data_IF_194405309657
#
_entry.id   IF_194405309657
#
_cell.length_a   1.000
_cell.length_b   1.000
_cell.length_c   1.000
_cell.angle_alpha   90.00
_cell.angle_beta   90.00
_cell.angle_gamma   90.00
#
_symmetry.space_group_name_H-M   'P 1'
#
loop_
_entity.id
_entity.type
_entity.pdbx_description
1 polymer ?
#
# COMPACT_ATOMS: atom_id res chain seq x y z
N UNK A 1 7.16 18.48 -15.10
CA UNK A 1 6.61 17.45 -15.31
C UNK A 1 7.21 17.40 -17.03
N UNK A 2 6.84 16.43 -18.11
CA UNK A 2 7.00 16.79 -19.42
C UNK A 2 5.65 16.47 -19.75
N UNK A 3 4.78 15.60 -19.02
CA UNK A 3 3.77 15.05 -19.68
C UNK A 3 2.38 15.45 -19.01
N UNK A 4 1.72 15.85 -19.50
CA UNK A 4 0.08 16.34 -18.91
C UNK A 4 -0.94 15.34 -18.81
N UNK A 5 -0.71 14.61 -19.44
CA UNK A 5 -1.24 12.75 -19.63
C UNK A 5 -0.85 11.77 -19.79
N UNK A 6 -1.17 10.71 -18.66
CA UNK A 6 -0.74 9.53 -18.80
C UNK A 6 -1.09 8.67 -18.67
N UNK A 7 -1.21 7.92 -20.07
CA UNK A 7 -2.04 6.62 -19.91
C UNK A 7 -1.44 5.18 -19.83
N UNK A 8 -1.78 4.52 -18.62
CA UNK A 8 -1.40 3.22 -17.85
C UNK A 8 -2.15 2.15 -18.38
N UNK A 9 -1.55 0.36 -19.36
CA UNK A 9 -1.92 -0.49 -19.19
C UNK A 9 -2.44 -0.75 -17.61
N UNK A 10 -2.85 -2.00 -16.96
CA UNK A 10 -2.71 -2.70 -16.08
C UNK A 10 -2.25 -3.32 -16.02
N UNK A 11 -2.54 -4.88 -16.42
CA UNK A 11 -1.80 -5.86 -16.23
C UNK A 11 -0.32 -6.24 -16.72
N UNK A 12 0.45 -6.60 -16.09
CA UNK A 12 2.18 -5.75 -16.18
C UNK A 12 2.48 -4.79 -15.81
N UNK A 13 1.34 -3.84 -15.50
CA UNK A 13 2.00 -2.03 -15.38
C UNK A 13 1.64 -1.26 -14.05
N UNK A 14 0.39 -1.64 -13.69
CA UNK A 14 0.39 -1.18 -12.78
C UNK A 14 0.11 -2.53 -11.97
N UNK A 15 0.01 -3.44 -12.12
CA UNK A 15 -0.55 -4.72 -11.64
C UNK A 15 -0.12 -6.13 -11.94
N UNK A 16 0.27 -6.54 -10.73
CA UNK A 16 0.87 -8.04 -11.20
C UNK A 16 -0.43 -8.82 -11.13
N UNK A 17 -1.13 -9.57 -12.16
CA UNK A 17 -2.62 -9.91 -12.58
C UNK A 17 -2.27 -11.52 -12.65
N UNK A 18 -0.58 -11.85 -13.06
CA UNK A 18 -0.22 -13.55 -12.91
C UNK A 18 -1.38 -14.73 -12.21
N UNK A 19 -1.27 -14.15 -10.89
CA UNK A 19 -2.00 -15.79 -9.91
C UNK A 19 -3.39 -15.71 -10.53
N UNK A 20 -4.31 -14.57 -11.16
CA UNK A 20 -5.68 -14.43 -10.93
C UNK A 20 -5.61 -14.80 -12.58
N UNK A 21 -5.05 -14.64 -13.60
CA UNK A 21 -5.28 -14.91 -14.92
C UNK A 21 -4.66 -16.88 -14.78
N UNK A 22 -3.91 -16.81 -14.31
CA UNK A 22 -3.28 -18.54 -14.45
C UNK A 22 -3.91 -19.41 -13.92
N UNK A 23 -4.25 -19.27 -12.54
CA UNK A 23 -5.55 -20.13 -11.80
C UNK A 23 -6.61 -20.04 -12.42
N UNK A 24 -7.08 -18.84 -13.05
CA UNK A 24 -8.59 -19.09 -13.68
C UNK A 24 -8.38 -19.56 -14.92
N UNK A 25 -7.42 -19.65 -15.93
CA UNK A 25 -7.13 -20.24 -16.97
C UNK A 25 -6.97 -22.01 -16.97
N UNK A 26 -6.21 -22.15 -15.90
CA UNK A 26 -5.69 -23.82 -15.21
C UNK A 26 -7.14 -23.93 -14.99
N UNK A 27 -8.25 -23.30 -14.17
CA UNK A 27 -9.70 -23.69 -13.93
C UNK A 27 -10.30 -24.21 -15.16
N UNK A 28 -10.21 -23.42 -16.36
CA UNK A 28 -11.28 -23.44 -17.09
C UNK A 28 -10.40 -24.57 -18.38
N UNK A 29 -8.92 -24.74 -18.27
CA UNK A 29 -8.69 -26.04 -18.99
C UNK A 29 -9.21 -27.40 -18.16
N UNK A 30 -8.81 -27.39 -16.95
CA UNK A 30 -9.38 -28.63 -16.24
C UNK A 30 -11.30 -29.21 -16.21
N UNK A 31 -12.10 -27.74 -16.03
CA UNK A 31 -13.45 -27.81 -16.63
C UNK A 31 -14.11 -28.34 -17.95
N UNK A 32 -12.74 -28.49 -18.69
CA UNK A 32 -12.62 -29.57 -20.46
C UNK A 32 -11.92 -30.46 -20.32
N UNK A 33 -11.80 -31.17 -19.40
CA UNK A 33 -10.98 -31.81 -19.18
C UNK A 33 -9.19 -32.21 -19.37
N UNK A 34 -8.89 -31.19 -19.49
CA UNK A 34 -6.92 -31.00 -19.64
C UNK A 34 -7.09 -30.60 -18.43
N UNK A 35 -6.06 -31.44 -17.98
CA UNK A 35 -4.92 -31.44 -16.86
C UNK A 35 -3.73 -31.35 -16.97
N UNK A 36 -3.27 -31.35 -15.60
CA UNK A 36 -1.56 -31.81 -15.58
C UNK A 36 -0.62 -30.34 -15.63
N UNK A 37 -1.75 -29.07 -16.22
CA UNK A 37 -0.43 -27.89 -16.42
C UNK A 37 -0.25 -27.13 -15.11
N UNK A 38 0.79 -26.37 -15.12
CA UNK A 38 1.18 -25.51 -14.16
C UNK A 38 0.94 -23.97 -14.59
N UNK A 39 1.33 -23.51 -13.38
CA UNK A 39 1.00 -21.74 -13.83
C UNK A 39 1.68 -21.08 -14.61
N UNK A 40 3.26 -21.87 -14.09
CA UNK A 40 4.34 -21.53 -14.90
C UNK A 40 3.93 -21.16 -16.15
N UNK A 41 3.29 -22.59 -17.31
CA UNK A 41 2.85 -22.78 -18.42
C UNK A 41 2.45 -22.07 -18.69
N UNK A 42 1.41 -21.23 -17.88
CA UNK A 42 0.19 -20.45 -18.27
C UNK A 42 0.62 -18.87 -18.26
N UNK A 43 1.36 -18.68 -17.71
CA UNK A 43 1.80 -17.43 -17.54
C UNK A 43 1.80 -16.49 -19.37
N UNK A 44 1.85 -17.86 -20.07
CA UNK A 44 1.64 -17.30 -21.75
C UNK A 44 0.12 -16.43 -22.28
N UNK A 45 -0.72 -17.08 -21.02
CA UNK A 45 -1.93 -16.29 -21.26
C UNK A 45 -2.15 -14.75 -20.93
N UNK A 46 -1.16 -14.41 -20.36
CA UNK A 46 -1.25 -12.63 -19.68
C UNK A 46 -0.69 -11.60 -21.00
N UNK A 47 -1.76 -11.01 -22.05
CA UNK A 47 -1.63 -10.59 -22.75
C UNK A 47 -2.38 -11.06 -23.94
N UNK A 48 -1.99 -12.36 -24.49
CA UNK A 48 -2.69 -12.25 -25.99
C UNK A 48 -3.71 -12.96 -25.63
N UNK A 49 -4.82 -12.47 -26.69
CA UNK A 49 -6.04 -12.98 -26.44
C UNK A 49 -6.71 -14.54 -26.10
N UNK A 50 -7.57 -14.77 -24.71
CA UNK A 50 -7.74 -16.02 -24.51
C UNK A 50 -7.73 -17.19 -25.10
N UNK A 51 -8.58 -16.92 -26.60
CA UNK A 51 -9.25 -17.87 -27.59
C UNK A 51 -7.94 -18.70 -28.24
N UNK A 52 -6.65 -17.58 -29.21
CA UNK A 52 -5.35 -17.82 -29.36
C UNK A 52 -4.56 -18.51 -28.13
N UNK A 53 -3.98 -18.37 -26.64
CA UNK A 53 -4.09 -19.22 -25.60
C UNK A 53 -4.82 -20.37 -25.56
N UNK A 54 -5.51 -20.78 -25.64
CA UNK A 54 -6.38 -22.19 -25.38
C UNK A 54 -5.80 -23.12 -26.43
N UNK A 55 -6.13 -22.36 -27.80
CA UNK A 55 -5.85 -23.33 -29.05
C UNK A 55 -4.38 -23.48 -29.17
N UNK A 56 -3.28 -22.87 -28.86
CA UNK A 56 -2.36 -22.97 -29.03
C UNK A 56 -1.37 -23.67 -27.85
N UNK A 57 -1.27 -23.33 -26.73
CA UNK A 57 -1.05 -23.65 -24.98
C UNK A 57 -1.85 -24.90 -25.13
N UNK A 58 -2.91 -24.85 -25.14
CA UNK A 58 -3.79 -26.05 -24.32
C UNK A 58 -3.63 -27.46 -25.29
N UNK A 59 -3.65 -27.02 -26.90
CA UNK A 59 -4.60 -27.41 -28.22
C UNK A 59 -6.04 -27.53 -28.41
N UNK A 60 -6.15 -26.96 -27.43
CA UNK A 60 -8.13 -26.84 -28.37
C UNK A 60 -8.68 -26.50 -29.62
N UNK A 61 -9.57 -27.41 -29.60
CA UNK A 61 -10.14 -26.79 -31.14
C UNK A 61 -11.02 -25.55 -30.85
N UNK A 62 -11.23 -24.92 -31.88
CA UNK A 62 -11.94 -23.77 -31.92
C UNK A 62 -13.07 -23.58 -30.76
N UNK A 63 -14.26 -24.74 -31.14
CA UNK A 63 -15.11 -24.71 -30.25
C UNK A 63 -15.07 -25.30 -28.35
N UNK A 64 -14.08 -25.59 -28.19
CA UNK A 64 -13.80 -26.30 -26.82
C UNK A 64 -13.26 -24.60 -26.45
N UNK A 65 -11.89 -23.79 -27.57
CA UNK A 65 -11.62 -23.08 -26.83
C UNK A 65 -13.22 -21.65 -26.56
N UNK A 66 -13.97 -21.76 -27.52
CA UNK A 66 -14.95 -20.61 -27.13
C UNK A 66 -15.70 -21.17 -25.62
N UNK A 67 -15.56 -22.61 -25.09
CA UNK A 67 -16.33 -23.08 -23.95
C UNK A 67 -15.58 -22.88 -22.96
N UNK A 68 -14.34 -22.76 -23.31
CA UNK A 68 -13.01 -22.26 -22.17
C UNK A 68 -12.90 -21.38 -21.99
N UNK A 69 -13.95 -20.24 -22.89
CA UNK A 69 -13.17 -18.70 -22.44
C UNK A 69 -14.59 -18.58 -21.19
N UNK A 70 -16.03 -19.16 -21.61
CA UNK A 70 -17.19 -18.71 -20.71
C UNK A 70 -16.60 -19.93 -19.16
N UNK A 71 -15.84 -20.67 -19.06
CA UNK A 71 -15.40 -21.26 -18.03
C UNK A 71 -14.51 -20.02 -17.32
N UNK A 72 -13.92 -19.32 -17.98
CA UNK A 72 -12.55 -18.84 -17.42
C UNK A 72 -13.23 -17.51 -16.91
N UNK A 73 -14.29 -17.11 -17.71
CA UNK A 73 -15.39 -15.90 -17.58
C UNK A 73 -16.08 -16.15 -15.86
N UNK A 74 -16.65 -17.20 -16.00
CA UNK A 74 -17.49 -17.78 -14.78
C UNK A 74 -16.20 -17.87 -13.64
N UNK A 75 -15.21 -18.28 -13.15
CA UNK A 75 -14.29 -17.88 -12.42
C UNK A 75 -13.40 -16.48 -12.01
N UNK A 76 -13.03 -16.01 -13.24
CA UNK A 76 -12.70 -14.72 -13.33
C UNK A 76 -13.44 -13.13 -12.13
N UNK A 77 -14.51 -13.53 -13.14
CA UNK A 77 -15.60 -12.63 -12.07
C UNK A 77 -15.91 -13.27 -10.39
N UNK A 78 -16.03 -14.26 -10.21
CA UNK A 78 -16.16 -15.05 -8.75
C UNK A 78 -14.31 -14.28 -8.44
N UNK A 79 -13.84 -14.93 -8.09
CA UNK A 79 -12.41 -14.74 -7.76
C UNK A 79 -11.35 -14.16 -8.18
N UNK A 80 -11.14 -14.32 -9.93
CA UNK A 80 -9.27 -14.16 -10.36
C UNK A 80 -9.03 -12.66 -10.95
N UNK A 81 -9.85 -11.84 -10.56
CA UNK A 81 -9.78 -10.44 -10.85
C UNK A 81 -9.26 -9.93 -9.41
N UNK A 82 -10.18 -10.31 -8.19
CA UNK A 82 -9.26 -10.07 -7.03
C UNK A 82 -7.75 -10.51 -6.65
N UNK A 83 -7.57 -11.72 -7.32
CA UNK A 83 -6.24 -12.57 -7.40
C UNK A 83 -5.15 -11.76 -7.84
N UNK A 84 -4.96 -10.21 -7.61
CA UNK A 84 -4.00 -9.69 -8.06
C UNK A 84 -2.89 -9.03 -7.07
N UNK A 85 -1.71 -8.20 -7.13
CA UNK A 85 -1.14 -7.24 -6.40
C UNK A 85 -0.39 -6.45 -7.03
N UNK A 86 -0.18 -5.14 -6.41
CA UNK A 86 0.25 -4.24 -7.27
C UNK A 86 1.42 -3.92 -6.86
N UNK A 87 2.16 -3.17 -8.19
CA UNK A 87 3.85 -3.35 -7.98
C UNK A 87 4.00 -2.22 -6.86
N UNK A 88 5.27 -2.41 -6.20
CA UNK A 88 5.63 -1.57 -5.43
C UNK A 88 5.89 0.02 -5.67
N UNK A 89 5.23 0.93 -5.34
CA UNK A 89 5.38 2.21 -5.84
C UNK A 89 4.80 2.54 -6.22
N UNK A 90 4.12 2.41 -7.11
CA UNK A 90 2.95 2.81 -7.93
C UNK A 90 2.07 3.77 -7.40
N UNK A 91 1.39 3.32 -5.70
CA UNK A 91 0.63 4.37 -5.09
C UNK A 91 1.34 5.87 -5.27
N UNK A 92 2.76 5.81 -4.97
CA UNK A 92 3.13 6.98 -4.86
C UNK A 92 3.61 7.74 -6.02
N UNK A 93 3.82 7.44 -7.23
CA UNK A 93 3.76 7.62 -8.45
C UNK A 93 2.98 8.18 -8.84
N UNK A 94 1.19 7.29 -8.84
CA UNK A 94 0.05 7.59 -9.17
C UNK A 94 -0.40 9.48 -8.42
N UNK A 95 -0.16 9.68 -6.97
CA UNK A 95 -0.26 10.52 -6.18
C UNK A 95 0.62 11.48 -6.47
N UNK A 96 1.68 11.46 -7.25
CA UNK A 96 2.69 12.49 -7.79
C UNK A 96 1.99 12.84 -8.71
N UNK A 97 1.87 12.14 -9.63
CA UNK A 97 0.75 12.80 -10.98
C UNK A 97 -0.28 13.32 -10.71
N UNK A 98 -0.58 13.12 -10.20
CA UNK A 98 -1.91 14.28 -9.30
C UNK A 98 -1.85 15.48 -8.64
N UNK A 99 -0.79 15.52 -7.66
CA UNK A 99 -0.14 16.32 -6.81
C UNK A 99 0.41 17.31 -7.94
N UNK A 100 0.55 17.08 -8.97
CA UNK A 100 1.39 17.84 -10.31
C UNK A 100 0.26 18.21 -11.39
N UNK A 101 -1.04 18.24 -10.98
CA UNK A 101 -1.96 18.49 -11.77
C UNK A 101 -2.16 17.06 -13.13
N UNK A 102 -2.01 16.18 -13.25
CA UNK A 102 -1.65 15.42 -14.46
C UNK A 102 -3.28 14.68 -14.89
N UNK A 103 -3.75 14.91 -15.81
CA UNK A 103 -4.70 13.50 -16.13
C UNK A 103 -3.93 12.19 -15.94
N UNK A 104 -4.82 11.12 -15.20
CA UNK A 104 -4.45 9.99 -15.49
C UNK A 104 -5.27 9.35 -15.51
N UNK A 105 -5.03 8.13 -16.68
CA UNK A 105 -6.38 7.18 -17.29
C UNK A 105 -5.81 5.71 -17.11
N UNK A 106 -6.18 4.98 -16.92
CA UNK A 106 -6.11 3.43 -17.04
C UNK A 106 -6.58 3.10 -18.70
N UNK A 107 -5.54 2.43 -19.50
CA UNK A 107 -5.95 2.26 -21.16
C UNK A 107 -5.86 0.20 -20.77
N UNK A 108 -6.80 -0.73 -20.79
CA UNK A 108 -6.39 -1.51 -21.04
C UNK A 108 -6.97 -2.65 -22.07
N UNK A 109 -6.40 -3.58 -22.00
CA UNK A 109 -7.26 -4.50 -23.56
C UNK A 109 -8.73 -5.74 -22.26
N UNK A 110 -8.27 -5.60 -20.61
CA UNK A 110 -8.82 -5.77 -20.05
C UNK A 110 -10.15 -5.29 -19.91
N UNK A 111 -11.49 -6.32 -20.07
CA UNK A 111 -12.63 -5.55 -19.98
C UNK A 111 -12.83 -4.80 -18.56
N UNK A 112 -13.06 -3.57 -18.75
CA UNK A 112 -13.58 -1.82 -18.41
C UNK A 112 -13.68 -2.55 -17.26
N UNK A 113 -15.24 -3.45 -17.35
CA UNK A 113 -15.78 -3.41 -15.57
C UNK A 113 -15.12 -4.17 -14.59
N UNK A 114 -14.14 -4.71 -15.04
CA UNK A 114 -13.07 -5.40 -14.32
C UNK A 114 -12.05 -4.73 -13.88
N UNK A 115 -11.38 -3.80 -14.82
CA UNK A 115 -10.21 -3.09 -14.25
C UNK A 115 -10.67 -1.98 -13.59
N UNK A 116 -11.80 -1.47 -13.50
CA UNK A 116 -12.96 -0.29 -12.68
C UNK A 116 -12.75 -1.52 -11.37
N UNK A 117 -12.82 -2.51 -11.08
CA UNK A 117 -13.11 -2.87 -9.77
C UNK A 117 -11.66 -3.10 -9.54
N UNK A 118 -10.95 -3.24 -9.87
CA UNK A 118 -9.28 -3.88 -9.60
C UNK A 118 -8.85 -2.56 -9.39
N UNK A 119 -8.88 -1.59 -9.78
CA UNK A 119 -8.58 0.23 -9.65
C UNK A 119 -9.40 0.66 -8.51
N UNK A 120 -10.72 0.24 -7.73
CA UNK A 120 -11.09 0.60 -7.43
C UNK A 120 -10.71 -0.42 -5.36
N UNK A 121 -10.36 -1.63 -5.60
CA UNK A 121 -9.96 -2.50 -5.02
C UNK A 121 -8.75 -1.91 -4.65
N UNK A 122 -7.46 -1.26 -5.38
CA UNK A 122 -6.41 -1.07 -4.90
C UNK A 122 -6.15 0.25 -4.43
N UNK A 123 -7.05 0.96 -4.37
CA UNK A 123 -7.31 2.27 -4.10
C UNK A 123 -6.45 3.64 -5.33
N UNK A 124 -6.57 2.79 -6.38
CA UNK A 124 -6.33 3.80 -7.51
C UNK A 124 -7.11 5.10 -8.09
N UNK A 125 -8.76 4.69 -7.60
CA UNK A 125 -9.59 5.60 -8.36
C UNK A 125 -9.44 6.82 -7.86
N UNK A 126 -9.00 7.25 -6.54
CA UNK A 126 -8.90 8.43 -6.32
C UNK A 126 -7.93 8.95 -7.04
N UNK A 127 -7.14 8.41 -7.86
CA UNK A 127 -6.38 9.32 -8.89
C UNK A 127 -6.25 9.21 -10.28
N UNK A 128 -7.41 8.43 -10.60
CA UNK A 128 -8.02 8.10 -12.40
C UNK A 128 -8.63 9.22 -12.26
N UNK A 129 -8.64 9.84 -13.46
CA UNK A 129 -9.58 10.47 -13.94
C UNK A 129 -10.77 10.05 -15.28
N UNK A 130 -9.93 8.47 -15.96
CA UNK A 130 -11.00 7.55 -16.24
C UNK A 130 -10.31 6.16 -15.81
N UNK A 131 -11.06 4.82 -16.67
CA UNK A 131 -10.94 3.61 -17.12
C UNK A 131 -11.30 3.37 -18.02
N UNK A 132 -10.46 3.18 -19.02
CA UNK A 132 -10.87 2.91 -21.02
C UNK A 132 -10.65 1.48 -21.17
N UNK A 133 -11.52 0.54 -21.00
CA UNK A 133 -11.24 -0.92 -21.80
C UNK A 133 -12.21 -1.27 -22.57
N UNK A 134 -12.20 -2.46 -23.28
CA UNK A 134 -13.60 -3.18 -23.86
C UNK A 134 -14.65 -3.12 -23.33
N UNK A 135 -15.80 -3.27 -23.91
CA UNK A 135 -17.03 -3.81 -23.40
C UNK A 135 -17.01 -5.87 -23.28
N UNK A 136 -17.87 -6.26 -22.46
CA UNK A 136 -17.47 -7.62 -22.89
C UNK A 136 -17.95 -8.32 -23.97
N UNK A 137 -18.38 -7.72 -24.88
CA UNK A 137 -18.53 -8.59 -26.01
C UNK A 137 -16.95 -7.69 -27.44
N UNK A 138 -16.13 -7.58 -26.09
CA UNK A 138 -14.61 -7.11 -26.59
C UNK A 138 -14.91 -6.50 -28.25
N UNK A 139 -15.83 -5.61 -29.07
CA UNK A 139 -15.73 -4.81 -30.06
C UNK A 139 -14.73 -3.76 -29.77
N UNK A 140 -14.09 -3.20 -30.43
CA UNK A 140 -13.25 -1.96 -30.22
C UNK A 140 -11.90 -1.95 -29.09
N UNK A 141 -11.49 -3.25 -29.03
CA UNK A 141 -10.82 -4.16 -28.46
C UNK A 141 -9.03 -3.64 -28.36
N UNK A 142 -8.67 -3.13 -29.76
CA UNK A 142 -7.31 -2.72 -30.32
C UNK A 142 -7.18 -1.71 -29.34
N UNK A 143 -5.30 -2.14 -28.59
CA UNK A 143 -4.47 -1.05 -28.28
C UNK A 143 -4.63 0.18 -28.84
N UNK A 144 -4.70 0.37 -30.16
CA UNK A 144 -4.49 2.05 -30.46
C UNK A 144 -5.91 2.31 -30.62
N UNK A 145 -6.96 1.71 -31.04
CA UNK A 145 -8.31 2.18 -30.42
C UNK A 145 -8.75 2.74 -29.42
N UNK A 146 -8.69 1.70 -27.93
CA UNK A 146 -8.22 2.30 -26.69
C UNK A 146 -7.44 3.52 -26.48
N UNK A 147 -6.40 3.41 -27.08
CA UNK A 147 -5.64 4.96 -26.39
C UNK A 147 -5.92 5.64 -27.18
N UNK A 148 -6.48 5.95 -28.77
CA UNK A 148 -6.82 6.90 -29.03
C UNK A 148 -8.20 7.64 -28.31
N UNK A 149 -9.00 6.75 -27.57
CA UNK A 149 -10.47 6.89 -26.73
C UNK A 149 -9.57 8.35 -25.67
N UNK A 150 -8.55 7.66 -25.05
CA UNK A 150 -7.49 8.12 -24.07
C UNK A 150 -7.03 9.78 -24.58
N UNK A 151 -6.67 9.77 -25.68
CA UNK A 151 -5.76 10.62 -26.07
C UNK A 151 -7.09 11.85 -26.68
N UNK A 152 -8.21 11.38 -27.21
CA UNK A 152 -9.21 12.46 -27.34
C UNK A 152 -10.03 12.92 -26.24
N UNK A 153 -10.05 12.39 -25.26
CA UNK A 153 -10.81 12.06 -23.75
C UNK A 153 -10.24 13.86 -23.36
N UNK A 154 -8.23 13.71 -23.32
CA UNK A 154 -7.55 14.02 -22.37
C UNK A 154 -6.82 15.27 -22.94
N UNK A 155 -6.12 15.08 -24.15
CA UNK A 155 -5.09 15.38 -24.63
C UNK A 155 -4.27 16.28 -24.45
N UNK A 156 -3.37 17.18 -25.22
CA UNK A 156 -1.90 17.88 -24.09
C UNK A 156 -0.75 16.91 -24.44
N UNK A 157 0.33 16.74 -23.71
CA UNK A 157 1.46 16.22 -24.05
C UNK A 157 1.32 14.87 -23.61
N UNK A 158 0.65 14.00 -23.96
CA UNK A 158 0.49 12.31 -23.89
C UNK A 158 1.65 11.52 -24.26
N UNK A 159 1.17 10.55 -22.82
CA UNK A 159 2.50 9.14 -23.04
C UNK A 159 1.97 7.93 -22.62
N UNK A 160 2.02 7.44 -23.54
CA UNK A 160 1.08 5.73 -22.96
C UNK A 160 2.45 4.96 -22.19
N UNK A 161 1.91 3.84 -21.40
CA UNK A 161 2.87 3.20 -20.24
C UNK A 161 2.60 2.29 -20.50
N UNK A 162 3.40 1.30 -21.22
CA UNK A 162 2.94 -0.46 -20.26
C UNK A 162 3.88 -1.09 -20.50
N UNK A 163 3.66 -2.61 -21.01
CA UNK A 163 4.62 -3.59 -20.39
C UNK A 163 4.68 -4.38 -21.83
N UNK A 164 4.17 -4.48 -22.99
CA UNK A 164 3.90 -5.60 -24.15
C UNK A 164 4.19 -4.25 -25.22
N UNK A 165 4.99 -5.36 -25.98
CA UNK A 165 4.68 -4.42 -27.47
C UNK A 165 3.59 -3.94 -28.09
N UNK A 166 2.31 -4.27 -27.72
CA UNK A 166 0.71 -3.72 -28.25
C UNK A 166 0.68 -2.51 -27.54
N UNK A 167 1.37 -1.98 -26.44
CA UNK A 167 1.23 -0.62 -25.79
C UNK A 167 1.59 0.03 -26.36
N UNK A 168 2.92 -0.10 -26.98
CA UNK A 168 4.40 0.90 -27.90
C UNK A 168 3.63 1.12 -28.73
N UNK A 169 3.43 -0.28 -29.65
CA UNK A 169 2.46 -0.02 -31.19
C UNK A 169 1.08 1.09 -31.22
N UNK A 170 0.26 0.75 -30.02
CA UNK A 170 -1.02 1.82 -30.11
C UNK A 170 -0.68 3.09 -29.53
N UNK A 171 0.26 3.22 -28.74
CA UNK A 171 0.82 4.68 -28.10
C UNK A 171 1.91 5.40 -29.57
N UNK A 172 2.19 4.96 -30.25
CA UNK A 172 2.89 5.34 -31.50
C UNK A 172 1.75 5.21 -32.69
N UNK A 173 1.04 4.47 -32.98
CA UNK A 173 -0.52 4.93 -33.87
C UNK A 173 -1.03 5.69 -33.99
N UNK A 174 -1.11 6.39 -32.44
CA UNK A 174 -1.73 7.85 -32.31
C UNK A 174 -0.69 9.17 -31.99
N UNK A 175 0.70 8.95 -32.62
CA UNK A 175 1.36 9.49 -32.55
C UNK A 175 1.86 10.15 -30.93
N UNK A 176 1.66 9.57 -29.76
CA UNK A 176 2.17 10.05 -28.38
C UNK A 176 3.48 8.89 -28.23
N UNK A 177 4.69 9.96 -27.28
CA UNK A 177 5.56 8.92 -26.56
C UNK A 177 5.21 7.92 -25.66
N UNK A 178 5.55 6.79 -26.00
CA UNK A 178 5.92 5.56 -25.38
C UNK A 178 6.53 5.34 -24.04
N UNK A 179 6.41 4.80 -22.95
CA UNK A 179 7.18 4.30 -21.80
C UNK A 179 7.01 2.75 -21.54
N UNK A 180 8.23 2.14 -22.41
CA UNK A 180 8.12 0.29 -21.96
C UNK A 180 8.26 0.21 -20.93
N UNK A 181 7.91 -0.87 -20.04
CA UNK A 181 8.28 -1.20 -18.69
C UNK A 181 8.59 -2.51 -18.83
N UNK A 182 9.97 -2.91 -18.17
CA UNK A 182 10.69 -3.84 -18.08
C UNK A 182 9.97 -5.04 -16.66
N UNK A 183 9.67 -4.45 -15.72
CA UNK A 183 9.11 -5.26 -14.52
C UNK A 183 7.94 -5.43 -14.77
N UNK A 184 7.21 -5.68 -15.76
CA UNK A 184 5.87 -6.98 -16.50
C UNK A 184 6.18 -8.03 -16.63
N UNK A 185 5.43 -8.28 -17.66
CA UNK A 185 5.75 -9.71 -18.52
C UNK A 185 6.45 -9.66 -19.97
N UNK A 186 6.58 -8.43 -20.51
CA UNK A 186 7.01 -7.77 -21.43
C UNK A 186 8.55 -8.29 -21.46
N UNK A 187 9.52 -8.35 -22.17
CA UNK A 187 10.97 -8.50 -22.68
C UNK A 187 11.62 -7.02 -23.01
N UNK A 188 12.73 -6.83 -22.77
CA UNK A 188 13.43 -4.91 -23.13
C UNK A 188 13.56 -5.19 -24.54
N UNK A 189 13.71 -6.27 -25.38
CA UNK A 189 13.61 -6.73 -26.74
C UNK A 189 12.56 -6.61 -27.39
N UNK A 190 11.79 -6.86 -26.90
CA UNK A 190 10.28 -6.79 -27.10
C UNK A 190 9.55 -5.20 -27.33
N UNK A 191 10.15 -4.68 -26.15
CA UNK A 191 9.62 -3.19 -26.30
C UNK A 191 10.53 -2.16 -27.19
N UNK A 192 11.94 -2.43 -26.69
CA UNK A 192 12.74 -1.79 -27.86
C UNK A 192 12.70 -2.10 -29.46
N UNK A 193 12.26 -3.43 -29.86
CA UNK A 193 11.95 -3.82 -31.28
C UNK A 193 10.45 -2.84 -31.59
N UNK A 194 9.61 -2.97 -30.33
CA UNK A 194 8.49 -1.96 -31.23
C UNK A 194 8.91 -0.67 -30.99
N UNK A 195 9.84 -0.26 -30.53
CA UNK A 195 10.26 1.39 -30.79
C UNK A 195 9.99 2.21 -29.48
N UNK A 196 9.95 1.43 -28.69
CA UNK A 196 9.72 2.23 -27.48
C UNK A 196 10.51 3.96 -27.08
N UNK A 197 9.83 4.98 -26.79
CA UNK A 197 10.51 6.33 -26.85
C UNK A 197 11.35 6.17 -25.42
N UNK A 198 10.43 5.90 -24.20
CA UNK A 198 12.18 5.55 -23.23
C UNK A 198 11.72 3.65 -22.62
N UNK A 199 12.49 3.73 -21.99
CA UNK A 199 12.19 2.31 -21.18
C UNK A 199 12.47 2.57 -19.63
N UNK A 200 11.91 1.86 -18.52
CA UNK A 200 12.23 1.53 -17.16
C UNK A 200 12.10 0.17 -16.82
N UNK A 201 12.99 0.15 -15.65
CA UNK A 201 13.59 -1.03 -15.43
C UNK A 201 12.56 -1.46 -14.40
N UNK A 202 12.32 -0.45 -13.36
CA UNK A 202 11.62 -0.59 -11.90
C UNK A 202 10.84 0.50 -11.91
N UNK A 203 9.54 1.00 -11.04
CA UNK A 203 8.82 1.84 -10.90
C UNK A 203 9.13 3.01 -10.22
N UNK A 204 10.77 2.98 -9.92
CA UNK A 204 11.62 4.60 -9.65
C UNK A 204 12.29 5.45 -10.62
N UNK A 205 12.65 4.30 -11.62
CA UNK A 205 12.84 4.72 -12.96
C UNK A 205 11.75 5.67 -13.51
N UNK A 206 10.41 4.64 -13.82
CA UNK A 206 9.34 5.19 -14.38
C UNK A 206 8.80 6.49 -14.06
N UNK A 207 9.18 6.40 -12.53
CA UNK A 207 8.73 8.04 -11.68
C UNK A 207 9.75 9.20 -12.25
N UNK A 208 11.10 8.97 -12.21
CA UNK A 208 12.12 9.52 -12.86
C UNK A 208 11.56 10.07 -14.41
N UNK A 209 11.11 9.37 -15.23
CA UNK A 209 10.63 9.74 -16.47
C UNK A 209 9.36 10.36 -16.93
N UNK A 210 8.55 10.26 -15.73
CA UNK A 210 7.41 10.71 -16.05
C UNK A 210 7.09 12.18 -15.13
N UNK A 211 7.58 11.98 -13.75
CA UNK A 211 7.78 13.44 -12.73
C UNK A 211 8.66 13.88 -13.06
N UNK A 212 9.51 13.55 -13.41
CA UNK A 212 11.28 14.67 -13.57
C UNK A 212 11.31 15.25 -12.33
N UNK A 213 12.31 16.77 -12.58
CA UNK A 213 12.54 17.85 -11.54
C UNK A 213 10.98 18.11 -10.69
N UNK A 214 10.04 17.40 -10.97
CA UNK A 214 8.43 18.14 -10.19
C UNK A 214 8.25 17.40 -8.90
N UNK A 215 7.49 18.11 -7.85
CA UNK A 215 7.51 17.76 -6.65
C UNK A 215 6.92 16.65 -6.76
N UNK A 216 7.28 15.12 -5.30
CA UNK A 216 6.89 13.61 -5.71
C UNK A 216 5.99 14.24 -4.41
N UNK A 217 4.68 13.54 -4.36
CA UNK A 217 4.03 13.46 -3.45
C UNK A 217 4.82 13.02 -2.35
N UNK A 218 4.76 12.76 -0.52
CA UNK A 218 4.80 12.85 0.10
C UNK A 218 4.37 11.35 0.66
N UNK A 219 5.27 10.20 1.17
CA UNK A 219 4.66 8.94 1.43
C UNK A 219 3.25 9.05 2.81
N UNK A 220 2.76 8.22 3.21
CA UNK A 220 1.62 8.14 4.56
C UNK A 220 2.34 7.95 5.76
N UNK A 221 2.28 8.51 6.71
CA UNK A 221 2.87 8.22 8.27
C UNK A 221 1.49 7.69 9.02
N UNK A 222 1.64 6.15 9.51
CA UNK A 222 0.37 5.65 10.50
C UNK A 222 1.20 5.07 11.60
N UNK A 223 0.65 5.84 12.63
CA UNK A 223 0.70 5.16 14.67
C UNK A 223 -0.24 4.19 14.59
N UNK A 224 0.50 2.59 15.35
CA UNK A 224 -0.23 2.69 16.46
C UNK A 224 -0.14 2.46 17.61
N UNK A 225 -1.52 3.02 18.24
CA UNK A 225 -1.68 3.11 19.54
C UNK A 225 -2.04 1.92 20.51
N UNK A 226 -2.12 2.58 22.12
CA UNK A 226 -2.86 1.71 22.59
C UNK A 226 -1.92 0.72 23.68
N UNK A 227 -2.19 0.43 25.11
CA UNK A 227 -1.60 -0.19 25.81
C UNK A 227 -1.00 -1.36 25.56
N UNK A 228 0.29 -1.80 26.44
CA UNK A 228 0.49 -3.29 26.55
C UNK A 228 -0.21 -4.38 26.47
N UNK A 229 0.12 -5.25 25.47
CA UNK A 229 -1.01 -6.45 25.49
C UNK A 229 -2.20 -6.85 24.79
N UNK A 230 -1.98 -5.39 24.20
CA UNK A 230 -3.43 -4.60 23.49
C UNK A 230 -3.51 -5.62 21.68
N UNK A 231 -2.52 -5.87 21.40
CA UNK A 231 -2.17 -7.03 20.22
C UNK A 231 -1.05 -6.26 18.84
N UNK A 232 -0.72 -4.93 19.22
CA UNK A 232 -0.10 -4.03 18.32
C UNK A 232 0.77 -4.87 17.49
N UNK A 233 1.96 -5.46 18.25
CA UNK A 233 2.55 -6.37 16.99
C UNK A 233 2.04 -7.40 15.81
N UNK A 234 1.14 -7.96 16.43
CA UNK A 234 -0.09 -8.80 15.40
C UNK A 234 -0.51 -7.90 14.22
N UNK A 235 -1.13 -6.85 14.85
CA UNK A 235 -1.97 -6.13 13.67
C UNK A 235 -0.93 -5.19 13.26
N UNK A 236 0.09 -5.06 13.65
CA UNK A 236 1.28 -4.15 12.52
C UNK A 236 1.87 -4.89 11.60
N UNK A 237 2.06 -5.94 11.83
CA UNK A 237 2.19 -7.16 10.88
C UNK A 237 1.21 -7.40 9.63
N UNK A 238 0.11 -7.55 10.28
CA UNK A 238 -1.47 -7.53 9.41
C UNK A 238 -1.43 -6.66 8.62
N UNK A 239 -1.25 -5.05 9.29
CA UNK A 239 -1.16 -4.00 8.51
C UNK A 239 0.08 -4.00 7.15
N UNK A 240 1.03 -4.12 7.69
CA UNK A 240 2.49 -4.01 7.25
C UNK A 240 2.08 -4.97 5.89
N UNK A 241 1.79 -6.52 5.47
CA UNK A 241 1.54 -7.01 4.57
C UNK A 241 0.42 -6.05 3.35
N UNK A 242 -0.65 -5.81 4.19
CA UNK A 242 -1.66 -5.20 3.96
C UNK A 242 -1.69 -4.09 2.94
N UNK A 243 -0.93 -3.19 3.23
CA UNK A 243 0.32 -1.95 2.56
C UNK A 243 0.76 -2.44 1.20
N UNK A 244 1.63 -3.48 1.51
CA UNK A 244 2.61 -4.02 0.78
C UNK A 244 1.75 -4.67 -0.49
N UNK A 245 0.64 -5.24 -0.20
CA UNK A 245 -0.15 -5.82 -1.30
C UNK A 245 -1.17 -4.51 -2.29
N UNK A 246 -1.46 -3.38 -1.61
CA UNK A 246 -1.82 -2.62 -1.87
C UNK A 246 -0.45 -1.85 -2.51
N UNK A 247 0.66 -2.21 -2.69
CA UNK A 247 1.42 -1.35 -3.86
C UNK A 247 2.63 -0.29 -3.10
N UNK A 248 2.42 -0.15 -1.17
CA UNK A 248 3.31 0.41 -0.94
C UNK A 248 4.42 -0.11 -0.55
N UNK A 249 5.59 0.67 -1.00
CA UNK A 249 7.13 0.27 -0.20
C UNK A 249 6.65 0.83 1.58
N UNK A 250 7.04 -0.49 2.04
CA UNK A 250 6.34 0.12 3.78
C UNK A 250 8.09 -0.41 4.42
N UNK A 251 8.46 1.06 5.27
CA UNK A 251 8.96 1.09 6.35
C UNK A 251 8.32 0.85 7.47
N UNK A 252 8.52 -0.40 8.10
CA UNK A 252 7.55 -0.80 9.84
C UNK A 252 8.81 -0.16 10.67
N UNK A 253 8.66 0.32 11.44
CA UNK A 253 9.13 0.95 13.17
C UNK A 253 8.51 0.41 14.50
N UNK A 254 9.26 0.35 15.29
CA UNK A 254 8.63 0.69 16.70
C UNK A 254 9.15 2.23 16.89
N UNK A 255 9.06 2.49 18.56
CA UNK A 255 9.55 3.75 19.58
C UNK A 255 9.40 2.67 20.88
N UNK A 256 10.11 2.84 21.91
CA UNK A 256 11.72 3.07 21.12
C UNK A 256 12.32 2.68 21.05
N UNK A 257 13.13 3.07 19.84
CA UNK A 257 14.48 1.76 19.04
C UNK A 257 13.95 2.46 17.50
N UNK A 258 14.59 1.70 16.88
CA UNK A 258 13.98 1.69 15.23
C UNK A 258 15.42 2.09 14.04
N UNK A 259 16.31 2.84 15.08
CA UNK A 259 17.73 2.99 14.51
C UNK A 259 18.79 2.58 15.69
N UNK A 260 19.77 2.57 15.31
CA UNK A 260 21.21 2.07 15.90
C UNK A 260 21.25 3.12 16.87
N UNK A 261 20.99 4.56 17.40
CA UNK A 261 21.10 5.08 18.57
C UNK A 261 19.77 4.87 19.44
N UNK A 262 18.58 5.00 18.32
CA UNK A 262 17.48 5.20 19.52
C UNK A 262 17.60 3.60 20.24
N UNK A 263 17.96 2.62 19.85
CA UNK A 263 17.96 1.33 20.08
C UNK A 263 18.98 1.28 21.12
N UNK A 264 20.38 2.03 21.59
CA UNK A 264 20.62 2.37 22.40
C UNK A 264 19.92 2.95 23.77
N UNK A 265 19.35 4.13 23.13
CA UNK A 265 18.39 4.61 24.18
C UNK A 265 17.11 3.81 24.94
N UNK A 266 16.57 2.97 23.86
CA UNK A 266 15.64 1.65 23.95
C UNK A 266 15.98 0.75 25.49
N UNK A 267 17.41 0.46 25.27
CA UNK A 267 18.18 -0.79 26.44
C UNK A 267 18.20 0.11 27.53
N UNK A 268 18.88 1.72 27.55
CA UNK A 268 18.57 2.58 28.54
C UNK A 268 17.57 2.75 29.55
N UNK A 269 16.39 2.48 28.54
CA UNK A 269 15.21 3.21 28.95
C UNK A 269 13.86 1.88 29.56
N UNK A 270 14.73 0.84 29.13
CA UNK A 270 13.69 -0.86 29.33
C UNK A 270 14.52 -1.74 30.22
N UNK A 271 15.55 -1.28 30.58
CA UNK A 271 16.49 -2.31 31.60
C UNK A 271 16.25 -2.59 32.55
N UNK A 272 15.49 -3.49 33.56
CA UNK A 272 15.55 -3.31 34.43
C UNK A 272 16.06 -2.97 35.98
N UNK A 273 17.42 -2.72 35.52
CA UNK A 273 18.68 -2.33 36.38
C UNK A 273 18.60 -1.24 36.71
N UNK A 274 18.28 -0.51 35.74
CA UNK A 274 18.00 1.25 35.76
C UNK A 274 16.42 2.20 36.63
N UNK A 275 16.47 1.62 37.65
CA UNK A 275 15.36 1.75 38.90
C UNK A 275 15.43 3.36 39.41
N UNK A 276 16.47 4.20 38.96
CA UNK A 276 16.85 5.10 40.10
C UNK A 276 16.93 5.89 38.62
N UNK A 277 15.80 5.60 37.71
CA UNK A 277 16.03 7.03 36.09
C UNK A 277 14.78 7.67 37.01
N UNK A 278 14.60 9.01 36.86
CA UNK A 278 13.65 9.85 37.23
C UNK A 278 12.85 9.93 36.05
N UNK A 279 11.63 10.51 36.12
CA UNK A 279 10.52 10.29 35.31
C UNK A 279 10.85 11.66 34.18
N UNK A 280 11.62 12.49 34.55
CA UNK A 280 12.07 13.36 33.24
C UNK A 280 12.87 12.89 32.60
N UNK A 281 14.08 12.22 33.14
CA UNK A 281 14.77 11.52 32.54
C UNK A 281 14.57 10.37 31.31
N UNK A 282 13.18 10.08 31.59
CA UNK A 282 12.62 9.00 30.84
C UNK A 282 11.98 9.75 29.90
N UNK A 283 11.14 10.68 30.31
CA UNK A 283 10.65 11.52 29.10
C UNK A 283 11.69 11.81 28.11
N UNK A 284 12.57 12.68 28.80
CA UNK A 284 13.87 13.07 27.60
C UNK A 284 14.86 12.25 26.75
N UNK A 285 14.75 10.96 27.15
CA UNK A 285 14.99 9.63 26.39
C UNK A 285 14.17 9.54 25.35
N UNK A 286 13.02 9.42 25.85
CA UNK A 286 11.88 8.95 24.75
C UNK A 286 11.74 10.15 23.69
N UNK A 287 11.60 11.56 23.82
CA UNK A 287 11.83 12.01 23.01
C UNK A 287 13.07 12.59 22.40
N UNK A 288 14.43 12.08 22.99
CA UNK A 288 15.87 11.68 22.27
C UNK A 288 15.84 10.65 20.82
N UNK A 289 15.44 9.20 21.76
CA UNK A 289 15.19 8.46 20.51
C UNK A 289 14.01 8.81 19.33
N UNK A 290 13.26 9.67 19.65
CA UNK A 290 12.13 9.83 18.79
C UNK A 290 12.92 10.93 17.85
N UNK A 291 12.84 12.08 17.90
CA UNK A 291 14.33 12.80 17.60
C UNK A 291 15.05 12.32 16.49
N UNK A 292 15.90 11.29 16.93
CA UNK A 292 17.17 10.12 15.85
C UNK A 292 16.01 9.35 14.90
N UNK A 293 14.91 8.87 15.28
CA UNK A 293 14.01 8.27 14.35
C UNK A 293 13.49 8.94 13.08
N UNK A 294 12.79 9.99 13.67
CA UNK A 294 12.29 10.94 12.56
C UNK A 294 12.76 11.71 11.58
N UNK A 295 14.76 11.81 12.49
CA UNK A 295 15.26 12.81 11.38
C UNK A 295 15.90 11.68 10.05
N UNK A 296 16.70 10.10 10.93
CA UNK A 296 17.34 9.34 10.11
C UNK A 296 16.30 9.09 9.36
N UNK A 297 15.20 8.24 9.91
CA UNK A 297 14.42 7.00 9.25
C UNK A 297 13.07 7.36 8.35
N UNK A 298 12.20 8.25 9.51
CA UNK A 298 10.95 8.64 9.16
C UNK A 298 10.64 9.76 7.94
N UNK A 299 11.08 10.62 7.91
CA UNK A 299 11.78 12.01 6.98
C UNK A 299 11.59 10.99 5.39
N UNK A 300 12.80 10.64 5.65
CA UNK A 300 13.33 10.10 4.38
C UNK A 300 12.82 9.14 3.48
N UNK A 301 12.10 8.18 4.56
CA UNK A 301 10.88 7.35 3.69
C UNK A 301 9.67 8.10 3.23
N UNK A 302 9.57 8.81 4.20
CA UNK A 302 7.71 10.12 3.71
C UNK A 302 8.14 10.73 2.59
N UNK A 303 9.41 11.25 2.11
CA UNK A 303 10.24 11.55 1.17
C UNK A 303 10.33 11.30 -0.50
N UNK A 304 10.48 9.41 -0.16
CA UNK A 304 10.51 8.46 -0.83
C UNK A 304 9.11 8.31 -1.24
N UNK A 305 8.41 8.68 -0.62
CA UNK A 305 6.88 8.17 -1.14
C UNK A 305 6.15 7.06 -0.07
N UNK A 306 7.05 6.51 0.83
CA UNK A 306 6.66 5.11 1.39
C UNK A 306 5.51 5.59 2.58
N UNK A 307 4.71 4.15 2.62
CA UNK A 307 3.57 4.03 4.10
C UNK A 307 4.89 3.54 5.52
N UNK A 308 4.72 5.08 5.62
CA UNK A 308 5.98 4.48 7.47
C UNK A 308 5.11 3.64 8.50
N UNK A 309 4.53 2.92 9.16
CA UNK A 309 4.23 2.18 10.31
C UNK A 309 4.80 1.95 10.89
N UNK A 310 4.27 2.99 12.18
CA UNK A 310 5.26 3.33 13.42
C UNK A 310 4.32 2.34 14.63
N UNK A 311 4.81 1.56 15.18
CA UNK A 311 4.40 1.01 16.73
C UNK A 311 4.69 1.86 18.12
N UNK A 312 3.81 2.13 18.24
CA UNK A 312 3.82 4.02 19.21
C UNK A 312 4.55 5.32 18.61
N UNK A 313 4.37 6.21 18.82
CA UNK A 313 4.86 7.91 18.68
C UNK A 313 4.66 8.65 19.70
N UNK A 314 3.97 9.95 19.71
CA UNK A 314 4.11 10.75 20.46
C UNK A 314 2.96 10.63 21.32
N UNK A 315 1.61 10.22 20.78
CA UNK A 315 0.71 9.95 21.63
C UNK A 315 0.73 8.85 22.88
N UNK A 316 1.46 7.98 22.64
CA UNK A 316 2.38 6.99 23.39
C UNK A 316 2.93 7.79 24.70
N UNK A 317 3.96 8.51 24.17
CA UNK A 317 4.98 9.68 25.51
C UNK A 317 3.69 10.31 26.33
N UNK A 318 2.66 11.30 25.89
CA UNK A 318 1.42 12.14 26.06
C UNK A 318 0.85 11.38 27.22
N UNK A 319 0.69 9.82 26.91
CA UNK A 319 -0.42 9.03 27.61
C UNK A 319 0.55 8.22 28.67
N UNK A 320 1.47 7.81 28.39
CA UNK A 320 2.92 7.27 29.31
C UNK A 320 3.44 8.09 30.30
N UNK A 321 4.12 9.47 29.79
CA UNK A 321 5.33 9.61 30.66
C UNK A 321 4.09 11.04 31.09
N UNK A 322 2.85 11.66 30.19
CA UNK A 322 2.14 12.78 30.89
C UNK A 322 1.58 12.52 31.16
N UNK A 323 0.59 11.80 31.51
CA UNK A 323 -0.51 10.85 32.40
C UNK A 323 -0.04 9.87 33.67
N UNK A 324 0.50 8.68 32.75
CA UNK A 324 1.26 7.72 33.30
C UNK A 324 2.00 8.43 34.85
N UNK A 325 2.98 9.35 34.64
CA UNK A 325 4.26 9.51 35.14
C UNK A 325 3.62 10.89 35.92
N UNK A 326 2.63 11.54 35.40
CA UNK A 326 2.17 12.59 35.99
C UNK A 326 2.85 13.87 35.67
N UNK A 327 3.74 13.77 34.38
CA UNK A 327 4.65 15.10 34.64
C UNK A 327 3.88 16.15 33.41
N UNK A 328 2.40 15.50 33.21
CA UNK A 328 1.30 16.44 32.58
C UNK A 328 1.90 16.78 31.09
N UNK A 329 0.29 16.22 30.58
CA UNK A 329 0.21 16.13 29.51
C UNK A 329 0.82 16.84 28.19
N UNK A 330 0.04 18.31 28.40
CA UNK A 330 0.56 19.18 27.99
C UNK A 330 2.62 19.84 27.44
N UNK A 331 2.85 19.20 28.43
CA UNK A 331 4.63 19.36 29.18
C UNK A 331 4.91 18.46 28.27
N UNK A 332 4.51 17.35 27.90
CA UNK A 332 5.28 15.78 27.73
C UNK A 332 4.77 15.96 25.88
N UNK A 333 4.06 16.92 25.32
CA UNK A 333 3.30 16.78 24.34
C UNK A 333 4.63 18.33 23.49
N UNK A 334 4.67 19.43 24.48
CA UNK A 334 5.70 20.56 24.07
C UNK A 334 7.07 20.26 24.17
N UNK A 335 7.48 19.06 25.09
CA UNK A 335 8.88 18.35 24.91
C UNK A 335 9.29 17.78 23.52
N UNK A 336 8.01 16.46 23.49
CA UNK A 336 7.87 16.34 21.98
C UNK A 336 7.67 16.96 20.20
N UNK A 337 7.37 18.20 20.73
CA UNK A 337 7.32 18.97 19.52
C UNK A 337 8.35 19.37 18.98
N UNK A 338 9.46 19.45 19.50
CA UNK A 338 10.72 19.98 18.87
C UNK A 338 11.46 18.64 18.08
N UNK A 339 11.13 17.28 18.65
CA UNK A 339 11.58 16.16 18.27
C UNK A 339 11.14 15.34 17.22
N UNK A 340 9.62 16.22 17.07
CA UNK A 340 9.21 15.66 15.58
C UNK A 340 9.04 16.59 14.51
N UNK A 341 8.85 18.22 14.96
CA UNK A 341 8.73 19.26 14.03
C UNK A 341 7.17 19.07 13.43
N UNK A 342 7.56 19.23 11.98
CA UNK A 342 6.16 19.18 11.51
C UNK A 342 5.45 17.31 11.30
N UNK A 343 6.46 16.51 11.57
CA UNK A 343 6.29 15.04 11.07
C UNK A 343 5.43 14.60 12.61
N UNK A 344 4.10 14.40 11.74
CA UNK A 344 2.89 13.47 12.16
C UNK A 344 2.27 12.92 11.45
N UNK A 345 1.92 12.00 12.36
CA UNK A 345 0.91 10.72 11.64
C UNK A 345 -0.50 11.30 10.91
N UNK A 346 -0.47 10.89 9.88
CA UNK A 346 -1.59 11.19 9.03
C UNK A 346 -2.59 10.36 9.60
N UNK A 347 -2.41 9.31 10.41
CA UNK A 347 -3.30 8.46 10.86
C UNK A 347 -3.23 7.53 11.90
N UNK A 348 -3.13 7.29 12.92
CA UNK A 348 -3.54 6.81 14.09
C UNK A 348 -4.67 5.99 14.57
N UNK A 349 -4.01 4.41 14.30
CA UNK A 349 -4.56 3.35 15.04
C UNK A 349 -4.66 3.32 16.34
N UNK A 350 -5.56 2.81 16.87
CA UNK A 350 -5.57 3.06 18.40
C UNK A 350 -6.75 1.63 18.75
N UNK A 351 -5.92 0.69 18.90
CA UNK A 351 -6.09 -0.58 19.53
C UNK A 351 -6.98 -0.57 21.03
N UNK A 352 -7.90 0.05 20.98
CA UNK A 352 -8.75 0.10 22.45
C UNK A 352 -9.21 -0.92 22.86
N UNK A 353 -8.49 -0.77 24.61
CA UNK A 353 -8.41 -2.44 25.57
C UNK A 353 -8.05 -1.81 26.78
N UNK A 354 -9.51 -1.87 28.00
CA UNK A 354 -9.09 -1.85 29.07
C UNK A 354 -8.06 -2.31 29.62
N UNK A 355 -7.71 -0.93 30.56
CA UNK A 355 -6.17 -1.65 31.22
C UNK A 355 -5.86 -2.51 31.63
N UNK A 356 -6.41 -3.19 32.51
CA UNK A 356 -7.04 -4.36 33.71
C UNK A 356 -6.83 -5.98 32.64
N UNK A 357 -7.59 -5.67 31.29
CA UNK A 357 -7.42 -6.93 30.27
C UNK A 357 -6.41 -6.83 29.53
N UNK A 358 -5.85 -5.48 28.87
CA UNK A 358 -4.51 -5.51 28.57
C UNK A 358 -3.45 -5.67 29.42
N UNK A 359 -3.10 -5.32 30.25
CA UNK A 359 -2.31 -5.69 31.86
C UNK A 359 -2.38 -7.31 31.45
N UNK A 360 -3.36 -8.10 31.93
CA UNK A 360 -3.50 -9.55 32.23
C UNK A 360 -2.89 -10.22 31.00
N UNK A 361 -3.27 -10.03 29.90
CA UNK A 361 -2.92 -10.46 28.53
C UNK A 361 -1.36 -10.82 28.36
N UNK A 362 -0.69 -9.04 28.75
CA UNK A 362 1.09 -8.58 28.77
C UNK A 362 1.60 -9.57 29.78
N UNK A 363 1.32 -9.32 30.61
CA UNK A 363 1.88 -10.20 32.20
C UNK A 363 1.98 -11.61 31.82
N UNK A 364 0.44 -12.71 30.97
CA UNK A 364 0.90 -13.64 30.56
C UNK A 364 2.30 -14.35 29.33
N UNK A 365 2.66 -12.77 28.72
CA UNK A 365 3.00 -13.51 27.55
C UNK A 365 4.50 -13.62 27.82
N UNK A 366 5.32 -12.74 28.81
CA UNK A 366 7.09 -12.59 29.19
C UNK A 366 7.23 -12.06 30.28
N UNK A 367 8.10 -11.82 30.57
CA UNK A 367 8.68 -11.08 31.78
C UNK A 367 8.52 -9.65 31.98
N UNK A 368 8.24 -8.99 33.01
CA UNK A 368 7.96 -7.27 32.31
C UNK A 368 9.46 -6.44 32.53
N UNK A 369 9.15 -5.44 31.75
CA UNK A 369 10.10 -4.83 31.42
C UNK A 369 10.20 -3.36 32.76
N UNK A 370 11.21 -2.66 32.29
CA UNK A 370 11.16 -1.54 33.47
C UNK A 370 10.01 -0.91 34.06
N UNK A 371 9.40 -0.33 32.76
CA UNK A 371 7.80 -0.08 32.53
C UNK A 371 6.85 -0.87 32.88
N UNK A 372 6.60 -1.90 32.71
CA UNK A 372 5.86 -2.88 33.35
C UNK A 372 5.70 -3.11 34.14
N UNK A 373 7.05 -2.94 35.46
CA UNK A 373 6.73 -3.36 36.58
C UNK A 373 6.16 -1.68 37.27
N UNK A 374 5.39 -1.20 37.02
CA UNK A 374 4.89 -0.17 37.45
C UNK A 374 3.32 -0.47 38.05
N UNK A 375 2.83 -0.03 38.95
CA UNK A 375 1.27 -0.07 39.72
C UNK A 375 0.38 0.37 38.92
N UNK A 376 -0.81 -0.41 39.32
CA UNK A 376 -2.41 -0.33 38.50
C UNK A 376 -2.53 1.02 38.19
N UNK A 377 -2.63 1.67 38.75
CA UNK A 377 -3.04 3.03 38.79
C UNK A 377 -2.34 4.11 37.99
N UNK A 378 -1.15 3.67 37.57
CA UNK A 378 0.11 4.32 36.18
C UNK A 378 -0.88 3.66 34.94
N UNK A 379 -1.22 2.31 34.77
CA UNK A 379 -1.77 1.78 33.79
C UNK A 379 -3.14 2.34 33.53
N UNK A 380 -4.18 2.84 34.48
CA UNK A 380 -5.44 3.18 34.73
C UNK A 380 -5.32 4.56 34.04
N UNK A 381 -4.44 5.77 34.50
CA UNK A 381 -3.95 6.98 33.87
C UNK A 381 -3.98 7.19 32.59
N UNK A 382 -2.94 6.16 32.36
CA UNK A 382 -2.45 6.23 30.97
C UNK A 382 -3.45 5.62 29.79
N UNK A 383 -4.35 4.93 30.16
CA UNK A 383 -5.79 4.20 29.45
C UNK A 383 -6.64 5.43 29.28
N UNK A 384 -6.69 6.45 30.33
CA UNK A 384 -7.77 7.56 30.27
C UNK A 384 -7.06 8.56 29.84
N UNK A 385 -6.00 8.25 29.52
CA UNK A 385 -4.93 9.86 28.48
C UNK A 385 -5.17 9.69 27.56
N UNK A 386 -5.13 8.03 26.79
CA UNK A 386 -5.85 7.61 25.47
C UNK A 386 -7.17 8.22 25.26
N UNK A 387 -7.95 7.55 26.05
CA UNK A 387 -9.54 8.32 25.70
C UNK A 387 -9.58 9.77 25.60
N UNK A 388 -9.16 10.27 26.40
CA UNK A 388 -8.80 11.68 26.62
C UNK A 388 -8.39 12.90 25.18
N UNK A 389 -7.11 11.99 24.48
CA UNK A 389 -6.58 12.21 23.64
C UNK A 389 -7.24 11.81 21.65
N UNK A 390 -7.79 10.82 22.47
CA UNK A 390 -8.22 10.67 20.71
C UNK A 390 -10.31 10.53 20.96
N UNK A 391 -10.42 11.50 21.86
CA UNK A 391 -12.26 11.41 21.98
C UNK A 391 -12.94 12.58 21.04
N UNK A 392 -11.84 13.38 20.45
CA UNK A 392 -12.39 14.41 19.18
C UNK A 392 -11.62 14.27 17.88
N UNK A 393 -10.90 13.13 17.87
CA UNK A 393 -9.58 12.85 16.53
C UNK A 393 -10.62 12.27 16.19
N UNK A 394 -11.32 12.22 15.56
CA UNK A 394 -12.06 10.72 14.21
C UNK A 394 -11.78 10.58 13.03
N UNK A 395 -11.25 11.77 12.37
CA UNK A 395 -10.55 12.32 11.01
C UNK A 395 -9.12 11.86 11.31
N UNK A 396 -8.28 11.78 11.92
CA UNK A 396 -7.16 10.99 12.38
C UNK A 396 -7.16 9.49 12.48
N UNK A 397 -7.83 9.70 13.64
CA UNK A 397 -7.34 8.03 14.53
C UNK A 397 -8.94 7.35 14.16
N UNK A 398 -8.64 5.84 13.89
CA UNK A 398 -9.15 4.55 13.75
C UNK A 398 -9.08 4.31 14.80
N UNK A 399 -10.44 3.81 15.51
CA UNK A 399 -10.60 3.34 17.35
C UNK A 399 -10.30 1.85 16.83
N UNK A 400 -10.38 1.24 17.17
CA UNK A 400 -10.56 -0.67 17.17
C UNK A 400 -10.81 -1.41 18.11
N UNK A 401 -11.90 -1.91 18.37
CA UNK A 401 -12.16 -2.00 20.15
C UNK A 401 -11.29 -3.70 19.58
N UNK A 402 -10.07 -3.77 20.44
CA UNK A 402 -8.96 -5.06 20.60
C UNK A 402 -9.32 -5.81 21.55
N UNK A 403 -10.44 -5.97 21.75
CA UNK A 403 -10.54 -6.93 23.11
C UNK A 403 -11.78 -8.35 22.02
N UNK A 404 -11.76 -8.14 20.94
CA UNK A 404 -12.14 -9.25 19.96
C UNK A 404 -11.64 -9.70 19.67
N UNK A 405 -11.26 -10.79 18.61
CA UNK A 405 -10.81 -12.24 17.86
C UNK A 405 -9.62 -11.14 16.90
N UNK A 406 -8.49 -11.75 17.04
CA UNK A 406 -7.73 -10.93 15.87
C UNK A 406 -8.12 -10.77 14.65
N UNK A 407 -9.34 -11.84 13.87
CA UNK A 407 -9.52 -11.68 13.09
C UNK A 407 -10.34 -10.78 13.07
N UNK A 408 -11.20 -10.13 13.55
CA UNK A 408 -11.94 -9.18 13.57
C UNK A 408 -11.75 -7.77 13.36
N UNK A 409 -10.53 -7.74 14.96
CA UNK A 409 -9.38 -6.76 14.70
C UNK A 409 -8.85 -6.36 13.22
N UNK A 410 -8.08 -7.67 13.31
CA UNK A 410 -7.53 -7.05 11.66
C UNK A 410 -8.54 -6.92 10.96
N UNK A 411 -9.50 -7.33 10.49
CA UNK A 411 -10.82 -6.95 9.38
C UNK A 411 -11.27 -5.40 9.66
N UNK A 412 -12.17 -4.55 11.01
CA UNK A 412 -12.13 -3.75 11.29
C UNK A 412 -10.75 -2.63 11.15
N UNK A 413 -9.84 -3.18 11.33
CA UNK A 413 -8.39 -2.33 10.93
C UNK A 413 -8.21 -1.35 9.49
N UNK A 414 -8.17 -2.78 8.76
CA UNK A 414 -7.93 -2.66 7.28
C UNK A 414 -9.05 -2.09 6.86
N UNK A 415 -10.47 -2.57 6.64
CA UNK A 415 -11.46 -1.56 6.41
C UNK A 415 -11.54 -0.13 6.66
N UNK A 416 -11.38 0.36 7.80
CA UNK A 416 -11.47 1.41 8.36
C UNK A 416 -10.12 2.39 7.91
N UNK A 417 -9.02 1.41 7.88
CA UNK A 417 -7.58 2.20 7.05
C UNK A 417 -7.91 2.19 6.09
N UNK A 418 -8.31 1.43 4.83
CA UNK A 418 -8.79 1.69 3.21
C UNK A 418 -9.48 2.63 3.06
N UNK A 419 -10.87 2.86 3.84
CA UNK A 419 -11.29 4.51 4.03
C UNK A 419 -10.74 5.96 4.25
N UNK A 420 -9.75 5.42 4.92
CA UNK A 420 -8.64 6.88 5.41
C UNK A 420 -7.67 7.00 4.12
N UNK A 421 -7.13 5.99 3.73
CA UNK A 421 -6.11 6.21 2.68
C UNK A 421 -6.79 7.05 1.14
N UNK A 422 -8.21 6.51 0.84
CA UNK A 422 -8.81 6.90 0.03
C UNK A 422 -9.32 8.49 -0.06
N UNK A 423 -9.80 8.75 1.38
CA UNK A 423 -9.93 10.14 1.78
C UNK A 423 -8.85 10.79 2.09
N UNK A 424 -7.32 10.35 1.84
CA UNK A 424 -6.07 11.51 2.40
C UNK A 424 -5.92 12.98 1.36
N UNK A 425 -5.74 13.66 1.51
CA UNK A 425 -5.20 15.10 0.48
C UNK A 425 -3.91 14.57 -0.34
N UNK A 426 -3.26 14.63 -1.90
CA UNK A 426 -2.20 14.73 -2.42
C UNK A 426 -1.32 15.74 -2.32
#
# INVERSE_FOLDING_TARGET
MKYTTVLFDLDGTLTKSEEGITKTAIYAAEKMGFTGFTQEQFKVFIGPPLFDSFRTVVGMTDEQANRAIDYYHERFERVGWAENEVYAGIPALLRSLKKNGARVAIVTAKPQIFAERIAKKFGFAPYLDDVIGPGLDNKDSSKAALVRRGVEAFGGSVVMVGDRRFDIEGGRANGVDTVGVCYGYGTEEELVSADATHIAHTVEELTDILIGDAPRARGVFISMEGMDGCGKTTQRAALTEHLQKLGWRVTAKREPGGDEVAEKIRNLLLDPANQTMCDETEAYLYAAGRAQNVRAVVRPALERGDAVVCDRFVDSSVAYQGAGRQLGMEQVAALNAMAVGETRPDITVYLRMPADVALSRRLSASKPDRLEQQKADFFSRTYQAYERLFAEQEKRVLTVNAAQSIEQVTRTMLDGLDERLDGLEV
#
